data_IF_416966549861
#
_entry.id   IF_416966549861
#
_cell.length_a   1.000
_cell.length_b   1.000
_cell.length_c   1.000
_cell.angle_alpha   90.00
_cell.angle_beta   90.00
_cell.angle_gamma   90.00
#
_symmetry.space_group_name_H-M   'P 1'
#
loop_
_entity.id
_entity.type
_entity.pdbx_description
1 polymer ?
#
# COMPACT_ATOMS: atom_id res chain seq x y z
N UNK A 1 0.72 -12.54 2.21
CA UNK A 1 1.93 -12.25 2.62
C UNK A 1 2.55 -10.74 2.67
N UNK A 2 2.00 -10.20 3.70
CA UNK A 2 2.27 -8.04 4.37
C UNK A 2 0.77 -8.16 5.01
N UNK A 3 0.19 -9.07 5.56
CA UNK A 3 -1.10 -8.77 6.44
C UNK A 3 -0.79 -8.23 8.12
N UNK A 4 0.51 -9.13 8.40
CA UNK A 4 1.66 -8.12 9.64
C UNK A 4 2.35 -7.47 9.27
N UNK A 5 2.86 -6.66 8.25
CA UNK A 5 3.30 -5.44 7.98
C UNK A 5 2.44 -4.11 7.84
N UNK A 6 0.94 -4.91 7.28
CA UNK A 6 -0.11 -3.52 7.25
C UNK A 6 -0.51 -3.29 8.72
N UNK A 7 -0.94 -4.61 9.71
CA UNK A 7 -1.25 -4.36 10.60
C UNK A 7 -1.01 -3.70 11.29
N UNK A 8 0.61 -3.97 11.54
CA UNK A 8 1.81 -3.13 12.35
C UNK A 8 1.47 -1.69 12.19
N UNK A 9 1.72 -1.15 10.64
CA UNK A 9 1.59 0.30 10.28
C UNK A 9 0.13 1.07 10.51
N UNK A 10 -0.75 0.41 10.12
CA UNK A 10 -2.29 0.22 10.57
C UNK A 10 -2.09 0.75 12.21
N UNK A 11 -1.87 -0.02 13.30
CA UNK A 11 -1.49 0.10 14.37
C UNK A 11 -0.97 1.80 14.71
N UNK A 12 -0.15 1.97 13.93
CA UNK A 12 0.26 3.16 13.99
C UNK A 12 -0.22 4.68 13.54
N UNK A 13 -1.33 4.41 13.16
CA UNK A 13 -2.05 5.58 12.75
C UNK A 13 -3.54 5.51 13.33
N UNK A 14 -3.91 6.83 13.24
CA UNK A 14 -5.19 6.76 13.85
C UNK A 14 -6.68 6.23 13.61
N UNK A 15 -7.04 5.78 14.36
CA UNK A 15 -8.84 4.43 13.85
C UNK A 15 -9.10 5.03 12.60
N UNK A 16 -9.46 6.07 12.34
CA UNK A 16 -10.75 6.94 11.51
C UNK A 16 -9.83 7.25 10.01
N UNK A 17 -8.32 6.65 10.36
CA UNK A 17 -7.82 6.85 9.29
C UNK A 17 -7.16 5.05 8.67
N UNK A 18 -7.43 4.12 9.39
CA UNK A 18 -7.25 2.48 9.36
C UNK A 18 -7.65 1.96 8.03
N UNK A 19 -9.10 2.81 8.07
CA UNK A 19 -9.90 2.27 6.79
C UNK A 19 -9.53 2.46 5.64
N UNK A 20 -9.04 3.42 5.56
CA UNK A 20 -8.49 4.36 4.20
C UNK A 20 -7.10 3.94 3.61
N UNK A 21 -6.43 3.83 4.64
CA UNK A 21 -5.02 3.00 4.66
C UNK A 21 -4.57 1.64 4.24
N UNK A 22 -6.02 1.12 5.18
CA UNK A 22 -5.99 -0.37 4.46
C UNK A 22 -6.37 -0.31 3.15
N UNK A 23 -7.33 0.13 2.66
CA UNK A 23 -7.66 0.16 1.43
C UNK A 23 -6.62 0.63 -0.04
N UNK A 24 -5.86 1.61 0.69
CA UNK A 24 -4.76 2.12 -0.47
C UNK A 24 -3.62 0.78 0.02
N UNK A 25 -3.37 0.33 0.94
CA UNK A 25 -2.74 -0.68 0.94
C UNK A 25 -2.82 -1.94 0.10
N UNK A 26 -4.39 -2.71 -0.43
CA UNK A 26 -4.50 -3.40 -0.91
C UNK A 26 -4.36 -2.88 -2.34
N UNK A 27 -4.23 -1.48 -2.38
CA UNK A 27 -4.21 -0.75 -3.92
C UNK A 27 -2.65 -0.91 -4.59
N UNK A 28 -1.67 -0.79 -3.23
CA UNK A 28 -0.23 -0.49 -3.25
C UNK A 28 0.33 -2.32 -3.70
N UNK A 29 -0.59 -3.31 -2.55
CA UNK A 29 0.28 -4.55 -3.55
C UNK A 29 -0.74 -5.26 -4.24
N UNK A 30 -1.62 -4.53 -4.79
CA UNK A 30 -2.68 -5.67 -6.32
C UNK A 30 -1.44 -5.62 -7.43
N UNK A 31 -1.77 -7.09 -7.70
CA UNK A 31 -1.05 -7.23 -8.68
C UNK A 31 0.45 -7.35 -8.08
N UNK A 32 1.01 -7.24 -7.13
CA UNK A 32 2.64 -6.92 -6.90
C UNK A 32 3.03 -8.76 -6.47
N UNK A 33 3.65 -9.40 -7.22
CA UNK A 33 4.39 -10.72 -6.58
C UNK A 33 5.46 -10.66 -5.72
N UNK A 34 6.37 -11.56 -5.31
CA UNK A 34 7.01 -11.94 -4.16
C UNK A 34 8.60 -11.93 -5.24
N UNK A 35 8.55 -10.85 -6.70
CA UNK A 35 9.60 -10.97 -7.27
C UNK A 35 10.41 -9.67 -7.74
N UNK A 36 11.65 -9.96 -8.05
CA UNK A 36 12.54 -8.68 -8.27
C UNK A 36 12.16 -8.36 -10.03
N UNK A 37 12.23 -8.71 -10.64
CA UNK A 37 11.31 -8.39 -11.84
C UNK A 37 11.41 -6.97 -12.18
N UNK A 38 11.62 -6.58 -13.19
CA UNK A 38 11.57 -5.49 -13.73
C UNK A 38 9.83 -4.44 -13.80
N UNK A 39 9.46 -6.00 -14.51
CA UNK A 39 8.12 -5.14 -14.08
C UNK A 39 7.27 -5.10 -12.95
N UNK A 40 7.26 -6.08 -12.24
CA UNK A 40 6.70 -6.03 -11.31
C UNK A 40 7.43 -4.70 -10.08
N UNK A 41 8.43 -4.41 -10.09
CA UNK A 41 9.32 -3.02 -9.54
C UNK A 41 8.70 -1.85 -9.91
N UNK A 42 7.98 -1.81 -11.54
CA UNK A 42 7.70 -0.89 -12.08
C UNK A 42 6.14 -0.74 -11.57
N UNK A 43 5.39 -1.63 -11.31
CA UNK A 43 3.71 -1.76 -11.02
C UNK A 43 3.95 -1.41 -9.54
N UNK A 44 5.28 -1.73 -8.64
CA UNK A 44 5.06 -1.50 -7.04
C UNK A 44 5.21 0.35 -7.26
N UNK A 45 6.01 0.67 -8.18
CA UNK A 45 6.31 2.11 -8.29
C UNK A 45 4.84 3.19 -8.58
N UNK A 46 4.63 2.44 -9.44
CA UNK A 46 3.08 2.87 -10.10
C UNK A 46 2.20 3.19 -9.02
N UNK A 47 2.25 1.90 -8.25
CA UNK A 47 0.77 1.55 -6.96
C UNK A 47 1.55 2.56 -6.00
N UNK A 48 2.75 3.25 -5.66
CA UNK A 48 3.21 3.65 -4.78
C UNK A 48 3.25 5.22 -4.98
N UNK A 49 3.32 5.71 -6.31
CA UNK A 49 2.46 6.90 -6.89
C UNK A 49 1.38 7.11 -6.24
N UNK A 50 0.50 6.31 -7.06
CA UNK A 50 -1.28 6.62 -6.51
C UNK A 50 -1.57 6.50 -5.20
N UNK A 51 -0.59 5.35 -4.27
CA UNK A 51 -0.95 5.77 -2.36
C UNK A 51 -0.48 7.09 -2.19
N UNK A 52 0.56 7.56 -2.21
CA UNK A 52 0.77 9.01 -1.99
C UNK A 52 0.16 9.77 -2.79
N UNK A 53 -0.57 9.75 -3.66
CA UNK A 53 -1.35 10.62 -4.61
C UNK A 53 -3.34 10.73 -3.14
N UNK A 54 -3.83 9.46 -3.60
CA UNK A 54 -4.56 9.34 -2.47
C UNK A 54 -4.85 9.50 -0.90
N UNK A 55 -3.02 9.28 -0.34
CA UNK A 55 -2.95 9.98 0.98
C UNK A 55 -3.07 11.22 1.12
N UNK A 56 -2.52 11.82 -0.16
CA UNK A 56 -1.94 13.38 0.23
C UNK A 56 -3.42 14.25 -0.30
N UNK A 57 -4.47 13.19 -1.10
CA UNK A 57 -5.60 13.85 -1.13
C UNK A 57 -6.84 13.55 0.07
N UNK A 58 -6.92 14.84 0.90
CA UNK A 58 -7.56 14.56 1.78
C UNK A 58 -9.14 14.30 1.61
#
# INVERSE_FOLDING_TARGET
>A
MYADLKAHILSTQPVDQHQRLSSCFDRLMSDITRSLDSKNRDKFSQNLTTFRNEFRAK
#
